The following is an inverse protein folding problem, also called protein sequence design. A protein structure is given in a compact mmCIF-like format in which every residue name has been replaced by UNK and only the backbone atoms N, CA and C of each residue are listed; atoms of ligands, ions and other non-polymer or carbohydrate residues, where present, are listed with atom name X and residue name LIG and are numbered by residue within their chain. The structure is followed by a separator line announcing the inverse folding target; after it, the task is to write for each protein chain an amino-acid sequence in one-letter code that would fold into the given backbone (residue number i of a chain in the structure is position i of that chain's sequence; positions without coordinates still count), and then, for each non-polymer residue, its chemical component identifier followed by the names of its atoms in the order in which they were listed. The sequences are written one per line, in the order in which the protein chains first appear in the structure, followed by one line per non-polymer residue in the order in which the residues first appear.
data_IF_080951573981
#
_entry.id   IF_080951573981
#
_cell.length_a   1.000
_cell.length_b   1.000
_cell.length_c   1.000
_cell.angle_alpha   90.00
_cell.angle_beta   90.00
_cell.angle_gamma   90.00
#
_symmetry.space_group_name_H-M   'P 1'
#
loop_
_entity.id
_entity.type
_entity.pdbx_description
1 polymer ?
#
# COMPACT_ATOMS: atom_id res chain seq x y z
N UNK A 1 -1.39 16.09 -1.08
CA UNK A 1 -2.66 14.72 -0.98
C UNK A 1 -1.94 13.49 -0.42
N UNK A 2 -2.93 12.96 1.19
CA UNK A 2 -2.26 11.85 1.38
C UNK A 2 -2.58 10.46 1.20
N UNK A 3 -2.29 10.24 -0.27
CA UNK A 3 -2.84 9.25 -0.96
C UNK A 3 -2.25 7.88 0.54
N UNK A 4 -1.42 7.15 1.10
CA UNK A 4 -1.62 6.44 2.21
C UNK A 4 -2.70 6.33 3.52
N UNK A 5 -3.04 7.73 4.03
CA UNK A 5 -4.48 7.61 4.70
C UNK A 5 -5.34 7.18 3.92
N UNK A 6 -5.92 7.64 2.48
CA UNK A 6 -6.87 7.34 1.96
C UNK A 6 -7.05 6.11 1.58
N UNK A 7 -5.66 5.13 1.49
CA UNK A 7 -5.55 3.90 0.97
C UNK A 7 -5.90 2.90 2.56
N UNK A 8 -5.49 3.44 3.18
CA UNK A 8 -5.82 3.00 5.52
C UNK A 8 -7.53 3.20 5.19
N UNK A 9 -8.39 3.92 5.11
CA UNK A 9 -9.53 3.93 5.06
C UNK A 9 -10.44 2.94 4.56
N UNK A 10 -9.83 2.92 3.40
CA UNK A 10 -10.69 2.22 2.18
C UNK A 10 -10.26 0.51 2.84
N UNK A 11 -9.27 0.05 3.33
CA UNK A 11 -8.63 -0.89 3.83
C UNK A 11 -9.43 -1.36 5.02
N UNK A 12 -9.26 -0.44 6.03
CA UNK A 12 -10.21 -0.52 7.65
C UNK A 12 -11.84 -0.41 7.10
N UNK A 13 -12.06 -0.20 6.36
CA UNK A 13 -13.54 -0.08 5.83
C UNK A 13 -14.02 -1.18 6.52
N UNK A 14 -15.39 -1.03 7.19
CA UNK A 14 -16.12 -1.70 7.94
C UNK A 14 -17.01 -3.15 7.21
N UNK A 15 -17.14 -2.25 5.74
CA UNK A 15 -17.91 -2.69 5.31
C UNK A 15 -17.02 -4.00 4.04
N UNK A 16 -16.99 -5.29 3.74
CA UNK A 16 -16.43 -6.02 2.87
C UNK A 16 -16.22 -5.52 1.27
N UNK A 17 -18.05 -5.21 0.96
CA UNK A 17 -17.30 -5.02 -0.54
C UNK A 17 -16.72 -3.40 -0.74
N UNK A 18 -16.28 -2.57 0.41
CA UNK A 18 -15.66 -1.57 -0.19
C UNK A 18 -14.20 -2.06 0.31
N UNK A 19 -13.89 -2.46 1.36
CA UNK A 19 -12.69 -2.99 1.45
C UNK A 19 -11.52 -4.03 0.90
N UNK A 20 -12.65 -5.04 0.24
CA UNK A 20 -12.61 -5.88 -1.15
C UNK A 20 -12.41 -5.37 -2.58
N UNK A 21 -12.74 -4.09 -3.20
CA UNK A 21 -12.54 -3.64 -3.86
C UNK A 21 -11.16 -3.13 -4.66
N UNK A 22 -11.45 -3.97 -5.96
CA UNK A 22 -10.23 -3.95 -6.62
C UNK A 22 -9.53 -2.64 -6.67
N UNK A 23 -8.21 -2.53 -6.53
CA UNK A 23 -7.44 -1.37 -6.78
C UNK A 23 -6.39 -1.30 -7.64
N UNK A 24 -5.76 -2.20 -7.83
CA UNK A 24 -4.76 -2.18 -8.92
C UNK A 24 -4.96 -3.38 -9.63
N UNK A 25 -5.34 -3.21 -10.69
CA UNK A 25 -5.16 -4.27 -11.75
C UNK A 25 -3.76 -4.70 -12.51
N UNK A 26 -2.60 -5.48 -12.60
CA UNK A 26 -1.73 -5.69 -13.07
C UNK A 26 -2.04 -6.26 -14.64
N UNK A 27 -1.06 -5.54 -15.66
CA UNK A 27 -0.97 -5.86 -16.98
C UNK A 27 -1.17 -7.92 -17.59
N UNK A 28 -0.18 -8.36 -16.26
CA UNK A 28 -0.53 -9.76 -16.21
C UNK A 28 -1.85 -10.56 -15.41
N UNK A 29 -2.84 -9.45 -15.31
CA UNK A 29 -4.15 -10.24 -14.79
C UNK A 29 -4.27 -10.05 -13.32
N UNK A 30 -3.10 -9.94 -12.66
CA UNK A 30 -3.39 -9.90 -11.43
C UNK A 30 -4.37 -8.54 -10.75
N UNK A 31 -5.26 -9.08 -9.99
CA UNK A 31 -5.69 -7.76 -9.02
C UNK A 31 -5.51 -7.61 -7.92
N UNK A 32 -5.56 -6.72 -7.21
CA UNK A 32 -5.16 -6.28 -5.80
C UNK A 32 -6.03 -5.58 -5.36
N UNK A 33 -6.69 -6.33 -3.82
CA UNK A 33 -7.54 -5.25 -3.30
C UNK A 33 -7.23 -4.31 -2.36
N UNK A 34 -7.67 -3.35 -2.38
CA UNK A 34 -6.78 -2.21 -1.52
C UNK A 34 -6.82 -2.77 0.17
N UNK A 35 -7.33 -3.94 0.63
CA UNK A 35 -6.80 -4.30 1.96
C UNK A 35 -5.46 -4.92 1.25
N UNK A 36 -5.46 -5.74 0.61
CA UNK A 36 -3.77 -6.54 -0.13
C UNK A 36 -3.00 -5.21 -0.37
N UNK A 37 -3.10 -4.23 -1.13
CA UNK A 37 -2.57 -2.85 -1.24
C UNK A 37 -1.79 -2.72 0.61
N UNK A 38 -3.08 -2.32 1.36
CA UNK A 38 -2.65 -1.88 2.25
C UNK A 38 -1.55 -3.03 3.65
N UNK A 39 -1.70 -3.96 3.35
CA UNK A 39 -1.02 -5.04 3.97
C UNK A 39 0.61 -4.77 3.10
N UNK A 40 1.17 -5.13 1.93
CA UNK A 40 1.77 -5.09 0.95
C UNK A 40 2.55 -3.17 1.63
N UNK A 41 2.13 -2.13 1.28
CA UNK A 41 2.43 -0.99 1.81
C UNK A 41 2.89 -0.76 3.00
N UNK A 42 2.50 -1.35 4.08
CA UNK A 42 2.59 -1.32 5.42
C UNK A 42 4.06 -2.16 5.90
N UNK A 43 4.02 -3.28 5.24
CA UNK A 43 5.09 -4.34 4.90
C UNK A 43 6.61 -3.70 5.03
N UNK A 44 6.05 -3.26 3.36
CA UNK A 44 7.86 -2.19 3.10
C UNK A 44 7.92 -0.77 4.34
N UNK A 45 6.73 -0.63 4.41
CA UNK A 45 6.96 0.91 5.20
C UNK A 45 7.72 0.10 6.72
N UNK A 46 7.39 -0.43 7.16
CA UNK A 46 8.09 -1.37 8.54
C UNK A 46 9.44 -1.48 8.13
N UNK A 47 9.44 -2.28 7.30
CA UNK A 47 11.19 -2.75 6.57
C UNK A 47 11.91 -1.66 6.69
N UNK A 48 11.15 0.16 5.80
CA UNK A 48 12.19 0.79 5.90
C UNK A 48 12.49 1.36 7.00
N UNK A 49 11.29 1.37 7.95
CA UNK A 49 11.62 1.86 9.66
C UNK A 49 12.62 1.19 10.13
N UNK A 50 13.15 -0.46 9.97
CA UNK A 50 13.96 -1.06 10.60
C UNK A 50 15.48 -0.99 9.80
N UNK A 51 15.35 -0.14 8.40
CA UNK A 51 16.52 0.24 8.11
C UNK A 51 16.95 1.65 8.24
N UNK A 52 16.21 2.29 9.25
CA UNK A 52 16.19 3.53 10.01
C UNK A 52 15.95 4.76 9.18
N UNK A 53 15.12 4.63 8.11
CA UNK A 53 14.44 5.59 7.12
C UNK A 53 13.14 6.28 8.37
N UNK A 54 13.48 7.95 8.16
CA UNK A 54 12.80 8.61 8.47
C UNK A 54 12.09 9.61 7.52
N UNK A 55 10.81 10.04 8.26
CA UNK A 55 10.05 10.93 7.68
C UNK A 55 10.78 12.12 7.42
N UNK A 56 10.85 12.51 5.50
CA UNK A 56 11.89 13.32 4.77
C UNK A 56 12.83 13.15 4.18
N UNK A 57 13.29 11.03 4.43
CA UNK A 57 14.42 10.48 4.18
C UNK A 57 13.98 10.21 2.53
N UNK A 58 14.79 10.08 1.49
CA UNK A 58 14.95 9.65 0.75
C UNK A 58 15.49 8.14 0.06
N UNK A 59 14.37 7.43 -0.31
CA UNK A 59 14.36 6.08 -1.04
C UNK A 59 14.56 6.09 -2.44
N UNK A 60 16.36 5.54 -2.76
CA UNK A 60 16.21 5.56 -4.57
C UNK A 60 16.19 3.82 -4.72
N UNK A 61 14.91 3.71 -5.50
CA UNK A 61 14.62 2.38 -6.55
C UNK A 61 14.99 2.60 -7.41
N UNK A 62 15.70 1.29 -7.59
CA UNK A 62 16.28 0.82 -9.39
C UNK A 62 15.32 -0.30 -9.62
N UNK A 63 14.24 -0.79 -10.71
CA UNK A 63 14.00 -0.84 -11.49
C UNK A 63 14.39 -1.41 -12.56
N UNK A 64 14.16 -3.17 -12.91
CA UNK A 64 15.10 -3.54 -14.40
C UNK A 64 13.94 -4.00 -14.68
#
# INVERSE_FOLDING_TARGET
MHVGWMIKNIADDPNPAVSGKTAIREEAGRAWTFRKLHSISNAYANQLIRLGVRKGDRVGILLY
#
